data_IF_567074618677
#
_entry.id   IF_567074618677
#
_cell.length_a   1.000
_cell.length_b   1.000
_cell.length_c   1.000
_cell.angle_alpha   90.00
_cell.angle_beta   90.00
_cell.angle_gamma   90.00
#
_symmetry.space_group_name_H-M   'P 1'
#
loop_
_entity.id
_entity.type
_entity.pdbx_description
1 polymer ?
#
# COMPACT_ATOMS: atom_id res chain seq x y z
N UNK A 1 -15.15 33.84 17.54
CA UNK A 1 -16.21 33.12 18.12
C UNK A 1 -16.56 31.89 17.33
N UNK A 2 -17.36 32.22 16.51
CA UNK A 2 -18.18 31.11 15.52
C UNK A 2 -16.63 30.61 14.37
N UNK A 3 -15.85 31.60 14.22
CA UNK A 3 -14.61 31.47 13.01
C UNK A 3 -13.41 29.58 14.31
N UNK A 4 -12.99 30.59 15.29
CA UNK A 4 -12.27 29.21 16.28
C UNK A 4 -13.28 28.42 16.49
N UNK A 5 -14.75 28.21 17.04
CA UNK A 5 -14.84 27.06 16.97
C UNK A 5 -15.25 26.14 15.58
N UNK A 6 -15.37 26.40 14.63
CA UNK A 6 -15.25 26.10 13.19
C UNK A 6 -13.65 25.36 13.06
N UNK A 7 -12.53 26.12 13.76
CA UNK A 7 -11.13 25.75 13.20
C UNK A 7 -11.11 24.62 14.57
N UNK A 8 -11.25 24.81 15.47
CA UNK A 8 -11.25 23.62 16.60
C UNK A 8 -11.49 22.48 15.92
N UNK A 9 -12.96 22.50 15.33
CA UNK A 9 -13.96 21.19 14.85
C UNK A 9 -12.95 20.83 13.56
N UNK A 10 -12.63 21.59 12.77
CA UNK A 10 -11.43 21.00 11.59
C UNK A 10 -10.29 20.66 11.84
N UNK A 11 -9.58 21.09 13.22
CA UNK A 11 -8.44 20.57 13.77
C UNK A 11 -8.93 19.08 14.61
N UNK A 12 -10.08 19.04 14.79
CA UNK A 12 -10.15 17.33 15.41
C UNK A 12 -10.33 16.88 14.52
N UNK A 13 -11.08 16.83 13.16
CA UNK A 13 -11.05 16.36 11.73
C UNK A 13 -10.08 15.99 11.00
N UNK A 14 -9.02 16.58 11.03
CA UNK A 14 -7.72 16.77 10.51
C UNK A 14 -7.07 15.93 11.72
N UNK A 15 -6.72 15.58 13.02
CA UNK A 15 -6.14 14.72 14.08
C UNK A 15 -6.87 13.73 13.39
N UNK A 16 -8.54 13.13 13.41
CA UNK A 16 -9.03 12.04 13.42
C UNK A 16 -8.30 11.45 11.59
N UNK A 17 -8.28 12.14 10.86
CA UNK A 17 -8.06 11.57 9.55
C UNK A 17 -6.39 11.38 9.43
N UNK A 18 -5.73 12.27 10.16
CA UNK A 18 -4.10 11.92 9.88
C UNK A 18 -3.93 10.67 10.74
N UNK A 19 -4.76 10.18 12.48
CA UNK A 19 -4.10 8.88 12.59
C UNK A 19 -4.43 7.87 11.96
N UNK A 20 -6.03 8.20 11.44
CA UNK A 20 -6.33 6.73 9.97
C UNK A 20 -5.20 6.63 9.31
N UNK A 21 -4.81 7.58 8.71
CA UNK A 21 -3.88 7.90 7.37
C UNK A 21 -2.54 7.32 8.21
N UNK A 22 -2.09 7.86 9.01
CA UNK A 22 -0.91 6.90 9.65
C UNK A 22 -1.02 5.46 10.00
N UNK A 23 -2.21 5.01 10.16
CA UNK A 23 -2.37 3.57 10.55
C UNK A 23 -2.52 2.75 9.51
N UNK A 24 -2.78 3.49 7.97
CA UNK A 24 -2.64 2.36 7.28
C UNK A 24 -0.86 1.90 6.73
N UNK A 25 -0.03 3.23 7.31
CA UNK A 25 1.26 2.42 6.97
C UNK A 25 1.44 1.21 7.11
N UNK A 26 1.75 0.70 8.70
CA UNK A 26 1.09 -0.86 9.19
C UNK A 26 0.53 -1.85 8.50
N UNK A 27 -0.45 -1.47 8.05
CA UNK A 27 -1.22 -2.33 7.33
C UNK A 27 -0.91 -2.78 5.97
N UNK A 28 -0.23 -1.66 5.13
CA UNK A 28 0.36 -1.54 4.23
C UNK A 28 1.61 -3.34 4.04
N UNK A 29 2.41 -2.75 5.23
CA UNK A 29 3.48 -3.67 4.97
C UNK A 29 3.31 -5.00 5.82
N UNK A 30 2.38 -5.10 6.20
CA UNK A 30 1.86 -6.32 7.02
C UNK A 30 1.18 -7.14 5.92
N UNK A 31 0.26 -6.68 4.80
CA UNK A 31 -0.86 -7.05 3.65
C UNK A 31 0.70 -7.93 3.17
N UNK A 32 1.77 -7.09 2.32
CA UNK A 32 3.17 -7.13 1.63
C UNK A 32 3.84 -8.55 2.63
N UNK A 33 4.01 -8.55 3.70
CA UNK A 33 4.97 -9.84 4.38
C UNK A 33 4.05 -11.21 4.14
N UNK A 34 2.33 -11.20 4.56
CA UNK A 34 1.88 -11.83 4.37
C UNK A 34 1.27 -12.14 3.15
N UNK A 35 1.67 -11.39 2.04
CA UNK A 35 1.15 -11.99 0.37
C UNK A 35 2.63 -12.79 0.49
N UNK A 36 3.99 -11.76 0.94
CA UNK A 36 5.07 -13.24 0.49
C UNK A 36 5.22 -14.37 1.30
N UNK A 37 5.16 -14.34 2.32
CA UNK A 37 4.64 -15.96 3.34
C UNK A 37 3.16 -16.52 2.66
N UNK A 38 2.57 -16.42 2.14
CA UNK A 38 1.65 -17.18 1.53
C UNK A 38 2.20 -17.86 0.21
N UNK A 39 2.64 -16.94 -0.60
CA UNK A 39 3.66 -17.21 -1.99
C UNK A 39 5.07 -18.15 -0.99
N UNK A 40 5.52 -17.83 -0.46
CA UNK A 40 6.89 -19.00 -0.14
C UNK A 40 5.84 -20.28 0.42
N UNK A 41 4.89 -20.14 1.03
CA UNK A 41 4.10 -21.99 1.60
C UNK A 41 3.66 -22.57 -0.06
N UNK A 42 3.02 -21.81 -0.31
CA UNK A 42 2.21 -22.10 -1.70
C UNK A 42 3.64 -22.80 -2.65
N UNK A 43 4.68 -22.21 -2.49
CA UNK A 43 5.78 -22.32 -4.12
C UNK A 43 6.44 -23.79 -3.20
N UNK A 44 6.36 -23.99 -1.63
CA UNK A 44 6.97 -25.00 -0.82
C UNK A 44 6.01 -26.22 -1.18
N UNK A 45 4.17 -25.64 -1.10
CA UNK A 45 3.62 -26.97 -1.52
C UNK A 45 3.35 -27.39 -3.29
N UNK A 46 4.46 -26.23 -4.15
CA UNK A 46 3.92 -27.44 -5.38
C UNK A 46 5.37 -27.86 -5.73
N UNK A 47 6.50 -27.53 -4.68
CA UNK A 47 7.67 -28.30 -5.15
C UNK A 47 7.55 -29.98 -4.01
N UNK A 48 6.66 -29.96 -3.28
CA UNK A 48 6.45 -31.34 -2.81
C UNK A 48 4.95 -31.89 -3.26
N UNK A 49 4.25 -31.74 -3.95
CA UNK A 49 3.36 -32.43 -5.32
C UNK A 49 3.87 -33.05 -6.04
N UNK A 50 3.64 -33.93 -6.08
CA UNK A 50 3.11 -34.73 -7.31
C UNK A 50 2.73 -34.64 -7.99
N UNK A 51 1.34 -34.31 -8.25
CA UNK A 51 0.00 -34.47 -9.24
C UNK A 51 -0.68 -33.33 -9.04
N UNK A 52 -0.42 -31.95 -8.03
CA UNK A 52 -1.28 -31.25 -8.35
C UNK A 52 -0.46 -29.40 -8.53
N UNK A 53 0.70 -29.79 -9.45
CA UNK A 53 0.90 -28.75 -9.78
C UNK A 53 0.47 -27.49 -10.45
N UNK A 54 -0.52 -27.52 -11.37
CA UNK A 54 -1.16 -27.03 -12.15
C UNK A 54 -2.36 -26.24 -11.22
N UNK A 55 -2.81 -27.11 -10.90
CA UNK A 55 -4.26 -26.42 -9.88
C UNK A 55 -3.32 -25.52 -8.63
N UNK A 56 -2.15 -25.78 -8.22
CA UNK A 56 -1.92 -24.97 -7.10
C UNK A 56 -0.77 -23.66 -7.72
N UNK A 57 -0.55 -23.98 -9.33
CA UNK A 57 -0.05 -22.64 -9.11
C UNK A 57 -1.60 -21.74 -9.94
N UNK A 58 -2.54 -22.25 -10.25
CA UNK A 58 -3.50 -21.39 -10.75
C UNK A 58 -4.05 -21.11 -9.44
N UNK A 59 -4.20 -21.62 -8.37
CA UNK A 59 -4.40 -21.01 -7.33
C UNK A 59 -3.82 -19.84 -6.35
N UNK A 60 -2.60 -20.11 -6.62
CA UNK A 60 -1.53 -18.70 -6.21
C UNK A 60 -1.55 -17.65 -7.28
N UNK A 61 -1.81 -17.83 -8.41
CA UNK A 61 -2.23 -17.26 -9.36
C UNK A 61 -3.69 -16.05 -8.43
N UNK A 62 -4.56 -16.64 -8.27
CA UNK A 62 -6.08 -16.20 -7.63
C UNK A 62 -6.02 -15.35 -6.45
N UNK A 63 -4.83 -15.88 -5.93
CA UNK A 63 -4.84 -15.67 -4.15
C UNK A 63 -4.13 -14.30 -4.59
N UNK A 64 -3.04 -14.37 -5.26
CA UNK A 64 -2.41 -12.71 -5.69
C UNK A 64 -3.03 -11.45 -6.50
N UNK A 65 -4.07 -11.96 -7.34
CA UNK A 65 -5.34 -11.37 -7.56
C UNK A 65 -6.06 -10.53 -6.27
N UNK A 66 -6.64 -11.37 -5.87
CA UNK A 66 -7.03 -11.49 -4.20
C UNK A 66 -6.44 -10.46 -3.37
N UNK A 67 -5.02 -10.58 -3.09
CA UNK A 67 -4.04 -9.80 -2.21
C UNK A 67 -3.89 -8.44 -3.02
N UNK A 68 -3.85 -8.58 -4.37
CA UNK A 68 -4.36 -7.16 -5.39
C UNK A 68 -5.41 -5.86 -4.97
N UNK A 69 -6.13 -6.69 -4.90
CA UNK A 69 -7.46 -6.09 -4.58
C UNK A 69 -7.53 -5.54 -3.14
N UNK A 70 -6.91 -6.37 -2.40
CA UNK A 70 -7.14 -5.92 -0.73
C UNK A 70 -5.91 -4.86 -0.56
N UNK A 71 -5.13 -4.75 -1.16
CA UNK A 71 -3.83 -4.18 -1.02
C UNK A 71 -4.34 -2.44 -1.63
N UNK A 72 -4.71 -2.81 -3.35
CA UNK A 72 -5.22 -1.70 -3.50
C UNK A 72 -6.40 -0.69 -3.14
N UNK A 73 -7.84 -1.24 -1.84
CA UNK A 73 -8.32 -0.91 -1.24
C UNK A 73 -7.89 -0.05 -0.35
N UNK A 74 -6.66 -0.86 0.00
CA UNK A 74 -5.65 0.28 1.25
C UNK A 74 -5.28 1.65 0.37
N UNK A 75 -4.32 1.04 -0.63
CA UNK A 75 -3.56 2.17 -1.29
C UNK A 75 -4.94 3.36 -1.76
N UNK A 76 -6.31 3.17 -1.96
CA UNK A 76 -7.01 4.05 -1.96
C UNK A 76 -7.49 4.94 -0.70
N UNK A 77 -7.95 4.19 -0.24
CA UNK A 77 -8.11 4.85 0.86
C UNK A 77 -7.12 5.84 1.75
N UNK A 78 -5.91 5.10 1.63
CA UNK A 78 -4.68 6.15 1.73
C UNK A 78 -5.21 7.49 1.17
N UNK A 79 -4.86 7.27 0.03
CA UNK A 79 -4.88 9.00 -1.12
C UNK A 79 -6.11 9.50 -0.89
N UNK A 80 -7.14 8.79 -0.31
CA UNK A 80 -8.42 9.33 -0.42
C UNK A 80 -8.40 10.66 0.65
N UNK A 81 -7.81 9.72 1.86
CA UNK A 81 -7.68 10.68 3.28
C UNK A 81 -6.37 11.63 3.33
N UNK A 82 -5.35 11.10 2.01
CA UNK A 82 -4.33 12.66 2.05
C UNK A 82 -5.13 13.50 1.37
N UNK A 83 -6.05 13.10 0.05
CA UNK A 83 -6.37 14.50 -0.02
C UNK A 83 -7.16 15.29 0.69
N UNK A 84 -8.09 14.33 1.10
CA UNK A 84 -8.75 15.29 2.16
C UNK A 84 -7.94 16.22 3.13
N UNK A 85 -6.79 16.12 4.20
CA UNK A 85 -5.69 16.39 4.62
C UNK A 85 -5.42 16.96 4.05
N UNK A 86 -4.92 17.28 2.92
CA UNK A 86 -4.64 18.59 1.93
C UNK A 86 -5.49 19.71 1.77
N UNK A 87 -6.55 19.28 1.52
CA UNK A 87 -7.80 20.42 1.27
C UNK A 87 -7.88 21.25 2.24
N UNK A 88 -8.03 20.53 3.89
CA UNK A 88 -8.25 21.08 5.22
C UNK A 88 -7.10 21.56 5.35
N UNK A 89 -6.03 21.22 5.18
CA UNK A 89 -4.40 22.22 5.36
C UNK A 89 -4.76 23.26 4.42
N UNK A 90 -4.89 23.49 3.16
CA UNK A 90 -4.85 24.57 2.38
C UNK A 90 -5.80 25.80 3.10
N UNK A 91 -6.91 25.34 4.08
CA UNK A 91 -7.63 26.33 4.81
C UNK A 91 -7.43 27.29 5.65
N UNK A 92 -6.06 27.11 5.87
CA UNK A 92 -5.60 27.36 7.37
C UNK A 92 -3.98 27.66 6.95
N UNK A 93 -3.44 27.97 5.69
CA UNK A 93 -2.27 28.32 5.86
C UNK A 93 -1.05 28.41 6.66
N UNK A 94 -1.33 29.39 7.47
CA UNK A 94 -1.08 30.33 8.95
C UNK A 94 -0.95 29.62 10.06
N UNK A 95 -1.63 28.22 10.04
CA UNK A 95 -2.19 27.25 11.13
C UNK A 95 -0.78 26.32 10.82
N UNK A 96 0.37 26.67 12.32
CA UNK A 96 1.33 25.24 12.45
C UNK A 96 0.61 24.03 12.25
N UNK A 97 -0.16 23.83 13.34
CA UNK A 97 -0.93 22.52 13.32
C UNK A 97 -1.72 21.64 12.66
N UNK A 98 -2.04 22.54 11.11
CA UNK A 98 -2.25 21.98 10.03
C UNK A 98 -1.07 21.84 8.97
N UNK A 99 -0.05 22.03 9.29
CA UNK A 99 1.06 21.85 8.16
C UNK A 99 1.87 20.71 8.61
N UNK A 100 1.51 19.56 9.24
CA UNK A 100 1.96 18.81 10.22
C UNK A 100 2.91 17.84 8.72
N UNK A 101 2.42 17.90 7.61
CA UNK A 101 2.35 16.90 6.61
C UNK A 101 3.37 17.89 5.42
N UNK A 102 3.99 18.77 5.72
CA UNK A 102 4.53 19.56 4.94
C UNK A 102 6.28 18.82 4.42
N UNK A 103 6.13 17.67 3.94
CA UNK A 103 7.27 16.38 3.75
C UNK A 103 8.55 17.28 2.72
N UNK A 104 7.97 18.61 2.08
CA UNK A 104 8.92 19.18 1.20
C UNK A 104 10.16 19.25 1.81
N UNK A 105 10.45 19.97 3.27
CA UNK A 105 11.62 20.23 3.69
C UNK A 105 12.27 19.16 4.05
N UNK A 106 11.91 18.09 4.75
CA UNK A 106 12.53 16.62 4.98
C UNK A 106 12.87 15.97 3.71
N UNK A 107 11.92 16.21 2.89
CA UNK A 107 12.70 14.69 1.40
C UNK A 107 13.93 15.77 0.60
N UNK A 108 13.68 17.22 0.90
CA UNK A 108 15.45 17.49 0.58
C UNK A 108 16.76 17.70 1.52
N UNK A 109 16.25 17.45 2.67
CA UNK A 109 17.26 16.80 3.42
C UNK A 109 17.65 15.31 3.72
N UNK A 110 16.81 14.77 2.51
CA UNK A 110 17.36 13.19 2.49
C UNK A 110 18.29 12.86 1.70
N UNK A 111 19.07 11.84 1.98
CA UNK A 111 20.58 11.35 1.40
C UNK A 111 19.90 11.25 0.42
N UNK A 112 20.79 10.67 -0.53
CA UNK A 112 20.70 11.05 -2.15
C UNK A 112 19.93 9.24 -2.58
N UNK A 113 20.81 8.19 -1.79
CA UNK A 113 20.46 6.88 -1.24
C UNK A 113 18.88 6.58 -1.29
N UNK A 114 18.72 7.59 -0.10
CA UNK A 114 17.02 7.22 0.49
C UNK A 114 15.85 7.92 -0.53
N UNK A 115 16.28 9.07 -1.25
CA UNK A 115 15.72 9.35 -2.37
C UNK A 115 15.17 8.44 -3.86
N UNK A 116 16.53 8.20 -3.55
CA UNK A 116 16.71 6.96 -5.13
C UNK A 116 15.83 5.98 -4.52
N UNK A 117 15.91 4.64 -3.59
CA UNK A 117 15.22 3.59 -3.02
C UNK A 117 13.85 4.43 -2.64
N UNK A 118 13.71 5.27 -1.82
CA UNK A 118 12.20 6.00 -1.52
C UNK A 118 11.68 6.21 -2.58
N UNK A 119 12.41 7.00 -3.89
CA UNK A 119 11.83 7.72 -5.48
C UNK A 119 10.57 6.73 -5.90
N UNK A 120 10.52 4.98 -5.52
CA UNK A 120 9.84 4.42 -6.31
C UNK A 120 8.24 4.55 -5.57
N UNK A 121 7.35 5.32 -6.24
CA UNK A 121 5.90 5.41 -5.94
C UNK A 121 5.62 3.75 -4.88
N UNK A 122 5.20 4.63 -4.15
CA UNK A 122 4.65 3.26 -3.21
C UNK A 122 3.64 2.26 -4.20
N UNK A 123 3.00 3.38 -4.65
CA UNK A 123 1.73 2.58 -5.32
C UNK A 123 2.41 1.37 -6.61
N UNK A 124 3.58 1.91 -7.04
CA UNK A 124 4.13 0.83 -8.01
C UNK A 124 4.90 -0.51 -7.07
N UNK A 125 5.16 -0.39 -5.97
CA UNK A 125 5.64 -1.18 -5.47
C UNK A 125 4.26 -1.97 -4.07
N UNK A 126 3.19 -1.62 -4.27
CA UNK A 126 2.93 -2.41 -3.57
C UNK A 126 1.41 -3.17 -4.38
N UNK A 127 1.12 -2.57 -5.06
CA UNK A 127 0.51 -3.01 -6.67
C UNK A 127 1.30 -3.84 -7.24
N UNK A 128 2.11 -3.61 -7.68
CA UNK A 128 3.21 -4.33 -8.91
C UNK A 128 3.49 -5.56 -8.05
N UNK A 129 3.74 -5.88 -7.00
CA UNK A 129 4.52 -7.28 -6.09
C UNK A 129 3.42 -8.07 -6.44
N UNK A 130 2.17 -7.79 -5.93
CA UNK A 130 1.09 -9.19 -6.15
C UNK A 130 0.32 -9.06 -7.55
N UNK A 131 0.60 -8.77 -8.52
CA UNK A 131 0.29 -8.63 -10.05
C UNK A 131 1.95 -8.99 -10.86
N UNK A 132 3.01 -8.88 -10.48
CA UNK A 132 4.25 -9.73 -11.15
C UNK A 132 4.61 -11.37 -10.82
N UNK A 133 4.01 -11.34 -8.85
CA UNK A 133 3.53 -13.05 -8.56
C UNK A 133 2.49 -13.08 -9.41
N UNK A 134 1.65 -13.02 -9.47
CA UNK A 134 0.28 -13.49 -10.23
C UNK A 134 1.28 -13.45 -11.69
N UNK A 135 1.90 -12.75 -12.29
CA UNK A 135 2.11 -13.03 -13.48
C UNK A 135 2.87 -14.11 -13.41
N UNK A 136 3.85 -14.48 -12.74
CA UNK A 136 4.56 -15.38 -12.50
C UNK A 136 4.17 -17.40 -12.12
N UNK A 137 3.16 -16.84 -11.38
CA UNK A 137 2.05 -18.11 -10.92
C UNK A 137 1.58 -18.41 -12.68
N UNK A 138 0.78 -17.71 -13.29
CA UNK A 138 0.43 -18.01 -14.78
C UNK A 138 1.03 -18.50 -15.65
N UNK A 139 2.51 -17.27 -15.99
CA UNK A 139 3.59 -18.44 -16.85
C UNK A 139 3.65 -19.83 -16.04
N UNK A 140 4.25 -19.82 -15.34
CA UNK A 140 4.58 -21.29 -14.48
C UNK A 140 2.93 -21.99 -14.70
N UNK A 141 1.92 -21.87 -14.13
CA UNK A 141 0.66 -23.04 -15.10
C UNK A 141 0.59 -22.94 -16.73
N UNK A 142 1.02 -22.14 -17.12
CA UNK A 142 1.12 -22.23 -18.69
C UNK A 142 2.26 -23.20 -19.02
N UNK A 143 3.58 -22.84 -18.55
CA UNK A 143 4.88 -23.81 -18.93
C UNK A 143 4.70 -25.37 -18.55
N UNK A 144 4.24 -25.30 -17.70
CA UNK A 144 3.50 -26.82 -16.81
C UNK A 144 2.90 -27.61 -17.41
N UNK A 145 1.49 -26.50 -17.71
CA UNK A 145 0.21 -26.92 -18.20
C UNK A 145 0.32 -27.19 -20.00
N UNK A 146 1.34 -26.94 -20.66
CA UNK A 146 1.37 -26.97 -22.04
C UNK A 146 2.66 -28.34 -22.23
N UNK A 147 3.44 -29.17 -21.88
CA UNK A 147 3.33 -30.30 -21.98
C UNK A 147 2.78 -31.62 -21.25
#
# INVERSE_FOLDING_TARGET
MADDTRREQDLQIYRQLLELWQAENPIKTIKLQFLLASNALLLGFVQLSVTAHRPLMLGGFVLCLIWSLSIGRTVLFQKAWGVRLDEISRRYPDDERFQLLDQRRALAQAPAWLRLLGGVSAKYYLLGAPLGMAGAWLLAAIVVGGH
#
